data_IF_657384901287
#
_entry.id   IF_657384901287
#
_cell.length_a   1.000
_cell.length_b   1.000
_cell.length_c   1.000
_cell.angle_alpha   90.00
_cell.angle_beta   90.00
_cell.angle_gamma   90.00
#
_symmetry.space_group_name_H-M   'P 1'
#
loop_
_entity.id
_entity.type
_entity.pdbx_description
1 polymer ?
#
# COMPACT_ATOMS: atom_id res chain seq x y z
N UNK A 1 10.50 -14.60 -7.44
CA UNK A 1 10.52 -13.12 -7.00
C UNK A 1 10.98 -11.62 -7.51
N UNK A 2 12.00 -12.23 -9.00
CA UNK A 2 12.55 -10.91 -9.35
C UNK A 2 11.16 -10.39 -10.22
N UNK A 3 10.27 -10.92 -10.81
CA UNK A 3 9.17 -10.22 -11.93
C UNK A 3 7.93 -9.91 -10.40
N UNK A 4 7.73 -10.83 -9.45
CA UNK A 4 6.63 -10.46 -8.70
C UNK A 4 6.84 -9.32 -7.91
N UNK A 5 8.46 -9.14 -7.43
CA UNK A 5 8.60 -8.08 -6.86
C UNK A 5 9.02 -6.82 -7.88
N UNK A 6 8.98 -6.82 -8.39
CA UNK A 6 9.62 -5.41 -9.57
C UNK A 6 8.46 -4.85 -10.02
N UNK A 7 6.95 -5.98 -10.17
CA UNK A 7 5.82 -5.37 -10.15
C UNK A 7 5.15 -4.51 -9.06
N UNK A 8 5.30 -5.22 -8.03
CA UNK A 8 4.61 -4.78 -6.64
C UNK A 8 5.39 -3.65 -6.49
N UNK A 9 6.18 -3.43 -6.53
CA UNK A 9 7.05 -2.32 -6.03
C UNK A 9 7.00 -1.08 -6.60
N UNK A 10 6.36 -0.84 -7.79
CA UNK A 10 5.85 0.29 -8.68
C UNK A 10 4.32 0.85 -7.96
N UNK A 11 3.88 -0.28 -7.60
CA UNK A 11 2.60 -0.66 -7.17
C UNK A 11 2.69 -0.03 -5.48
N UNK A 12 3.33 -0.77 -5.07
CA UNK A 12 3.68 -0.29 -3.68
C UNK A 12 3.91 1.21 -3.43
N UNK A 13 4.74 1.74 -4.16
CA UNK A 13 5.26 3.03 -3.97
C UNK A 13 4.41 4.26 -4.37
N UNK A 14 3.28 3.94 -5.21
CA UNK A 14 2.16 4.88 -5.57
C UNK A 14 1.27 4.62 -4.76
N UNK A 15 1.17 3.36 -4.02
CA UNK A 15 0.24 3.48 -2.54
C UNK A 15 0.64 3.85 -1.13
N UNK A 16 2.23 4.33 -1.14
CA UNK A 16 2.63 5.17 -0.16
C UNK A 16 2.60 6.55 -0.65
N UNK A 17 2.81 7.09 -1.88
CA UNK A 17 2.44 8.43 -2.38
C UNK A 17 1.45 8.96 -2.51
N UNK A 18 0.63 8.20 -3.00
CA UNK A 18 -0.56 8.97 -3.09
C UNK A 18 -1.60 9.42 -1.75
N UNK A 19 -1.71 8.61 -0.64
CA UNK A 19 -2.53 9.24 0.65
C UNK A 19 -2.04 10.56 1.07
N UNK A 20 -0.55 10.76 1.04
CA UNK A 20 -0.59 12.41 1.92
C UNK A 20 -0.51 13.32 -0.17
N UNK A 21 -0.77 12.84 -0.74
CA UNK A 21 -0.99 13.69 -1.83
C UNK A 21 -2.89 14.35 -2.03
N UNK A 22 -3.45 13.05 -1.99
CA UNK A 22 -4.77 13.34 -1.21
C UNK A 22 -5.41 13.97 -0.30
N UNK A 23 -4.84 13.46 1.03
CA UNK A 23 -4.80 14.41 2.26
C UNK A 23 -4.55 16.26 2.19
N UNK A 24 -3.26 16.44 1.61
CA UNK A 24 -3.08 17.53 1.20
C UNK A 24 -4.16 18.30 0.48
N UNK A 25 -4.20 17.81 -0.56
CA UNK A 25 -5.07 18.22 -1.46
C UNK A 25 -6.77 18.52 -0.68
N UNK A 26 -7.14 17.35 -0.14
CA UNK A 26 -8.35 18.08 0.53
C UNK A 26 -8.25 18.75 1.80
N UNK A 27 -7.11 19.39 2.83
CA UNK A 27 -7.01 19.68 3.41
C UNK A 27 -6.85 21.43 2.98
N UNK A 28 -6.40 21.74 1.47
CA UNK A 28 -6.64 22.53 1.21
C UNK A 28 -7.48 23.13 0.65
N UNK A 29 -8.50 22.40 0.09
CA UNK A 29 -9.93 22.08 -0.60
C UNK A 29 -10.78 22.86 0.86
N UNK A 30 -10.56 22.14 1.89
CA UNK A 30 -11.36 22.23 2.97
C UNK A 30 -11.32 24.18 3.39
N UNK A 31 -9.95 24.10 3.66
CA UNK A 31 -9.13 25.41 4.21
C UNK A 31 -9.68 26.37 3.26
N UNK A 32 -9.57 26.52 2.21
CA UNK A 32 -10.07 27.71 0.89
C UNK A 32 -11.39 27.55 0.74
N UNK A 33 -11.79 26.81 1.04
CA UNK A 33 -13.35 26.80 0.43
C UNK A 33 -13.50 25.89 -1.11
N UNK A 34 -11.87 25.33 -1.42
CA UNK A 34 -12.19 25.58 -3.19
C UNK A 34 -12.57 23.97 -3.77
N UNK A 35 -13.77 24.20 -4.90
CA UNK A 35 -14.19 22.84 -5.45
C UNK A 35 -13.44 21.98 -6.01
N UNK A 36 -12.24 22.80 -6.68
CA UNK A 36 -10.94 22.28 -7.88
C UNK A 36 -10.37 21.18 -6.53
N UNK A 37 -9.49 21.59 -5.09
CA UNK A 37 -9.18 21.09 -4.77
C UNK A 37 -9.49 19.38 -4.22
N UNK A 38 -10.59 19.33 -3.32
CA UNK A 38 -11.57 18.37 -3.13
C UNK A 38 -12.35 17.72 -4.39
N UNK A 39 -12.55 18.37 -5.70
CA UNK A 39 -12.25 17.52 -6.33
C UNK A 39 -11.26 16.85 -7.15
N UNK A 40 -10.21 17.30 -6.86
CA UNK A 40 -8.67 16.45 -7.19
C UNK A 40 -8.59 15.38 -6.44
N UNK A 41 -8.78 15.60 -4.86
CA UNK A 41 -8.81 14.79 -3.56
C UNK A 41 -9.65 13.41 -3.76
N UNK A 42 -11.24 13.95 -4.32
CA UNK A 42 -11.93 12.89 -4.78
C UNK A 42 -11.43 11.68 -5.79
N UNK A 43 -10.94 12.16 -6.57
CA UNK A 43 -10.22 11.62 -8.57
C UNK A 43 -9.45 10.43 -7.46
N UNK A 44 -8.27 11.20 -7.15
CA UNK A 44 -7.17 10.55 -6.59
C UNK A 44 -7.49 9.48 -5.63
N UNK A 45 -8.12 9.79 -4.92
CA UNK A 45 -8.79 8.93 -3.94
C UNK A 45 -9.31 7.32 -4.27
N UNK A 46 -10.27 7.50 -6.07
CA UNK A 46 -10.52 6.68 -6.27
C UNK A 46 -9.81 5.66 -6.90
N UNK A 47 -8.68 6.02 -7.55
CA UNK A 47 -7.57 5.72 -8.47
C UNK A 47 -6.74 5.21 -7.33
N UNK A 48 -6.17 5.79 -6.26
CA UNK A 48 -5.65 5.32 -4.59
C UNK A 48 -6.51 3.81 -4.66
N UNK A 49 -7.37 3.85 -4.44
CA UNK A 49 -8.27 2.35 -3.79
C UNK A 49 -8.41 1.15 -5.19
N UNK A 50 -7.89 1.83 -6.53
CA UNK A 50 -7.72 0.49 -7.55
C UNK A 50 -6.42 0.20 -7.37
N UNK A 51 -4.93 0.98 -6.96
CA UNK A 51 -3.68 0.77 -6.96
C UNK A 51 -3.52 -0.23 -5.59
N UNK A 52 -4.53 0.13 -4.73
CA UNK A 52 -4.49 -0.15 -3.34
C UNK A 52 -4.65 -1.74 -3.40
N UNK A 53 -6.01 -2.06 -3.92
CA UNK A 53 -6.51 -3.61 -4.39
C UNK A 53 -5.45 -4.35 -5.34
N UNK A 54 -4.82 -3.64 -6.02
CA UNK A 54 -3.98 -4.09 -6.85
C UNK A 54 -2.34 -4.72 -5.81
N UNK A 55 -1.96 -3.37 -5.40
CA UNK A 55 -1.15 -3.73 -3.86
C UNK A 55 -1.16 -4.88 -3.34
N UNK A 56 -2.48 -4.82 -2.41
CA UNK A 56 -2.88 -5.89 -1.95
C UNK A 56 -2.60 -7.35 -2.42
N UNK A 57 -2.94 -7.71 -3.00
CA UNK A 57 -2.37 -8.88 -4.39
C UNK A 57 -1.80 -9.04 -4.34
N UNK A 58 -0.94 -8.21 -4.92
CA UNK A 58 0.83 -8.74 -5.04
C UNK A 58 1.41 -8.91 -4.12
N UNK A 59 1.72 -8.10 -2.99
CA UNK A 59 1.96 -8.00 -1.69
C UNK A 59 1.63 -9.73 -0.99
N UNK A 60 0.27 -10.11 -1.00
CA UNK A 60 0.15 -11.19 -0.45
C UNK A 60 0.83 -12.11 -1.73
N UNK A 61 0.85 -12.35 -2.82
CA UNK A 61 2.15 -12.98 -3.95
C UNK A 61 3.25 -13.64 -2.72
N UNK A 62 3.75 -12.30 -2.55
CA UNK A 62 4.89 -12.21 -2.17
C UNK A 62 5.56 -12.58 -1.21
N UNK A 63 4.68 -12.70 -0.08
CA UNK A 63 4.69 -13.55 1.33
C UNK A 63 4.92 -14.58 1.66
N UNK A 64 4.09 -15.16 0.02
CA UNK A 64 4.02 -16.89 -0.09
C UNK A 64 5.29 -17.21 -0.71
N UNK A 65 5.92 -16.40 -1.89
CA UNK A 65 7.11 -16.52 -2.50
C UNK A 65 7.98 -16.52 -1.65
N UNK A 66 8.07 -15.61 -0.62
CA UNK A 66 9.10 -15.84 0.50
C UNK A 66 9.17 -17.26 1.56
N UNK A 67 7.80 -17.70 1.62
CA UNK A 67 8.01 -19.21 2.16
C UNK A 67 8.39 -20.24 1.50
N UNK A 68 7.48 -20.57 -0.14
CA UNK A 68 8.34 -21.58 -0.71
C UNK A 68 9.28 -21.66 -1.31
N UNK A 69 9.55 -20.29 -1.98
CA UNK A 69 10.98 -19.98 -3.11
C UNK A 69 12.32 -19.85 -1.96
N UNK A 70 11.67 -19.31 -0.78
CA UNK A 70 13.54 -19.23 0.35
C UNK A 70 13.27 -19.98 1.53
N UNK A 71 13.03 -21.09 1.78
CA UNK A 71 12.93 -21.72 3.06
C UNK A 71 14.00 -22.03 3.40
N UNK A 72 14.64 -22.09 3.52
CA UNK A 72 16.52 -22.07 3.90
C UNK A 72 16.45 -20.48 4.62
N UNK A 73 16.30 -19.41 4.23
CA UNK A 73 16.05 -17.84 4.84
C UNK A 73 14.92 -17.83 5.53
N UNK A 74 13.73 -18.62 5.27
CA UNK A 74 12.86 -18.33 6.43
C UNK A 74 12.66 -19.42 7.56
N UNK A 75 13.20 -20.49 7.55
CA UNK A 75 13.45 -21.63 8.20
C UNK A 75 14.65 -20.88 9.53
N UNK A 76 15.35 -20.11 8.91
CA UNK A 76 16.54 -19.55 9.72
C UNK A 76 16.39 -18.12 10.30
N UNK A 77 15.46 -17.18 9.60
CA UNK A 77 15.59 -15.60 9.77
C UNK A 77 13.89 -15.45 10.13
N UNK A 78 12.88 -16.34 9.59
CA UNK A 78 11.46 -15.89 9.86
C UNK A 78 10.95 -15.66 11.22
N UNK A 79 11.61 -15.73 12.64
CA UNK A 79 11.48 -15.01 13.81
C UNK A 79 11.50 -13.50 14.01
N UNK A 80 12.49 -13.25 13.37
CA UNK A 80 13.06 -12.18 12.74
C UNK A 80 12.36 -10.98 11.86
N UNK A 81 12.06 -11.70 10.85
CA UNK A 81 11.12 -11.30 9.42
C UNK A 81 10.20 -11.06 9.98
N UNK A 82 8.95 -11.69 10.44
CA UNK A 82 7.74 -12.52 10.49
C UNK A 82 7.17 -10.79 11.28
N UNK A 83 8.24 -10.04 12.52
CA UNK A 83 7.40 -9.24 13.26
C UNK A 83 7.42 -7.85 12.60
N UNK A 84 8.04 -7.56 11.40
CA UNK A 84 8.09 -6.61 10.58
C UNK A 84 6.73 -6.97 9.12
N UNK A 85 6.64 -8.05 8.98
CA UNK A 85 5.40 -8.50 8.08
C UNK A 85 3.95 -8.51 8.79
N UNK A 86 4.43 -8.49 10.19
CA UNK A 86 2.90 -8.53 11.03
C UNK A 86 2.57 -6.99 11.26
N UNK A 87 3.18 -6.03 11.41
CA UNK A 87 3.25 -4.52 11.39
C UNK A 87 2.84 -4.30 10.20
N UNK A 88 3.54 -4.42 9.16
CA UNK A 88 3.20 -4.05 7.78
C UNK A 88 1.73 -4.45 7.16
N UNK A 89 1.44 -5.59 7.63
CA UNK A 89 -0.11 -6.19 7.33
C UNK A 89 -0.81 -5.44 8.55
N UNK A 90 -0.75 -4.90 9.62
CA UNK A 90 -1.53 -4.02 11.02
C UNK A 90 -1.95 -2.36 10.38
N UNK A 91 -0.62 -2.33 9.77
CA UNK A 91 -0.88 -0.29 8.89
C UNK A 91 -1.71 -0.87 7.66
N UNK A 92 -1.38 -1.90 6.97
CA UNK A 92 -2.20 -2.32 5.73
C UNK A 92 -3.50 -2.00 5.74
N UNK A 93 -4.09 -2.85 7.26
CA UNK A 93 -5.36 -3.08 7.45
C UNK A 93 -6.27 -1.71 7.79
N UNK A 94 -5.41 -0.93 9.11
CA UNK A 94 -5.30 0.64 9.33
C UNK A 94 -6.09 1.42 8.13
N UNK A 95 -5.19 1.04 6.70
CA UNK A 95 -5.51 2.01 5.57
C UNK A 95 -6.49 1.14 5.49
N UNK A 96 -6.79 0.01 4.71
CA UNK A 96 -7.86 -0.29 4.35
C UNK A 96 -9.18 -0.07 4.48
N UNK A 97 -9.50 -0.12 6.19
CA UNK A 97 -10.56 0.46 6.63
C UNK A 97 -10.72 2.00 6.10
N UNK A 98 -9.86 2.43 6.29
CA UNK A 98 -9.96 4.13 6.12
C UNK A 98 -10.45 4.74 4.58
N UNK A 99 -9.95 3.84 3.43
CA UNK A 99 -9.55 3.86 1.87
C UNK A 99 -11.34 3.71 1.57
N UNK A 100 -12.11 2.82 2.52
CA UNK A 100 -13.17 3.02 1.85
C UNK A 100 -14.31 3.89 1.82
#
# INVERSE_FOLDING_TARGET
MALSLGWHIVVACLGVGFPPVILIAEALGLRRGDTVHRGLARRWARAAAVLFAVGAVSGTILSFEMGILWPGLMGGYGSVFGLPFALEGFAFFIEAIFIG
#
